data_IF_716511964209
#
_entry.id   IF_716511964209
#
_cell.length_a   1.000
_cell.length_b   1.000
_cell.length_c   1.000
_cell.angle_alpha   90.00
_cell.angle_beta   90.00
_cell.angle_gamma   90.00
#
_symmetry.space_group_name_H-M   'P 1'
#
loop_
_entity.id
_entity.type
_entity.pdbx_description
1 polymer ?
#
# COMPACT_ATOMS: atom_id res chain seq x y z
N UNK A 1 -62.75 43.78 12.76
CA UNK A 1 -62.67 42.91 11.64
C UNK A 1 -61.82 44.22 10.73
N UNK A 2 -60.40 43.08 10.61
CA UNK A 2 -60.11 43.31 8.88
C UNK A 2 -58.90 44.35 8.78
N UNK A 3 -58.04 44.02 8.22
CA UNK A 3 -57.06 44.66 7.33
C UNK A 3 -56.75 46.18 7.46
N UNK A 4 -54.93 46.26 7.54
CA UNK A 4 -53.96 45.71 6.83
C UNK A 4 -53.65 46.80 5.36
N UNK A 5 -52.08 46.79 5.71
CA UNK A 5 -51.32 47.50 4.87
C UNK A 5 -50.57 48.72 4.96
N UNK A 6 -49.64 48.72 5.21
CA UNK A 6 -48.04 49.12 4.86
C UNK A 6 -47.95 50.12 3.69
N UNK A 7 -47.28 51.04 3.99
CA UNK A 7 -46.43 51.62 3.15
C UNK A 7 -44.55 52.17 3.63
N UNK A 8 -43.79 51.26 3.81
CA UNK A 8 -42.32 51.48 3.02
C UNK A 8 -42.02 52.80 3.05
N UNK A 9 -41.01 52.80 4.35
CA UNK A 9 -39.87 53.63 4.22
C UNK A 9 -38.17 52.82 3.89
N UNK A 10 -38.03 53.33 3.02
CA UNK A 10 -37.11 52.49 3.03
C UNK A 10 -35.59 53.44 3.58
N UNK A 11 -35.09 52.76 3.95
CA UNK A 11 -33.84 54.09 4.18
C UNK A 11 -32.68 53.19 3.77
N UNK A 12 -31.74 54.08 2.75
CA UNK A 12 -31.04 53.56 2.44
C UNK A 12 -29.71 53.22 3.24
N UNK A 13 -29.21 51.69 3.01
CA UNK A 13 -28.34 51.47 3.89
C UNK A 13 -27.05 51.78 3.13
N UNK A 14 -25.94 52.21 4.00
CA UNK A 14 -24.98 52.85 3.73
C UNK A 14 -24.10 51.60 2.75
N UNK A 15 -23.28 52.11 1.49
CA UNK A 15 -22.30 50.75 1.08
C UNK A 15 -21.36 50.71 1.95
N UNK A 16 -21.51 49.51 2.54
CA UNK A 16 -20.24 49.05 3.40
C UNK A 16 -19.14 48.59 2.60
N UNK A 17 -17.79 49.45 3.32
CA UNK A 17 -16.14 49.00 2.37
C UNK A 17 -15.64 47.69 1.73
N UNK A 18 -15.64 47.49 0.75
CA UNK A 18 -14.68 46.18 0.58
C UNK A 18 -13.17 46.30 1.27
N UNK A 19 -13.87 45.23 2.52
CA UNK A 19 -12.30 45.12 3.21
C UNK A 19 -12.10 43.66 2.51
N UNK A 20 -11.53 43.56 1.36
CA UNK A 20 -10.43 42.61 0.85
C UNK A 20 -9.35 42.33 1.70
N UNK A 21 -9.32 42.72 2.67
CA UNK A 21 -8.38 42.83 3.79
C UNK A 21 -8.02 41.36 4.94
N UNK A 22 -7.10 40.85 4.05
CA UNK A 22 -6.18 39.99 5.25
C UNK A 22 -6.95 38.90 6.08
N UNK A 23 -7.97 38.28 5.74
CA UNK A 23 -8.34 36.95 6.81
C UNK A 23 -7.61 36.28 6.58
N UNK A 24 -7.29 35.74 7.89
CA UNK A 24 -6.44 34.69 8.08
C UNK A 24 -6.84 33.35 7.15
N UNK A 25 -8.19 33.23 6.68
CA UNK A 25 -8.52 31.91 6.05
C UNK A 25 -8.08 32.08 4.54
N UNK A 26 -7.88 33.30 4.18
CA UNK A 26 -7.33 33.54 2.84
C UNK A 26 -5.58 33.38 2.51
N UNK A 27 -4.86 34.08 3.62
CA UNK A 27 -3.60 33.40 4.08
C UNK A 27 -3.38 32.29 3.97
N UNK A 28 -3.86 31.22 4.96
CA UNK A 28 -4.02 30.16 4.97
C UNK A 28 -4.60 28.68 3.39
N UNK A 29 -5.60 29.77 3.25
CA UNK A 29 -5.94 29.35 1.44
C UNK A 29 -4.39 29.32 0.47
N UNK A 30 -4.34 30.52 0.36
CA UNK A 30 -3.14 30.53 -0.57
C UNK A 30 -1.51 29.73 -0.26
N UNK A 31 -1.64 29.55 1.18
CA UNK A 31 -0.32 28.59 1.68
C UNK A 31 -0.71 27.27 1.22
N UNK A 32 -2.00 27.09 1.33
CA UNK A 32 -2.24 25.35 1.04
C UNK A 32 -2.47 25.28 -0.72
N UNK A 33 -2.91 26.33 -1.72
CA UNK A 33 -2.21 26.42 -2.77
C UNK A 33 -1.11 26.19 -3.37
N UNK A 34 -0.67 27.08 -2.92
CA UNK A 34 0.99 27.04 -2.90
C UNK A 34 1.96 25.79 -2.83
N UNK A 35 1.61 24.98 -1.52
CA UNK A 35 1.99 23.74 -1.53
C UNK A 35 1.42 22.36 -2.40
N UNK A 36 0.53 22.56 -3.28
CA UNK A 36 0.03 21.57 -4.63
C UNK A 36 -0.51 20.52 -4.39
N UNK A 37 0.31 19.18 -4.21
CA UNK A 37 -0.09 18.01 -4.38
C UNK A 37 0.36 17.44 -3.24
N UNK A 38 1.27 17.65 -2.75
CA UNK A 38 1.97 17.59 -1.34
C UNK A 38 1.26 17.92 -0.24
N UNK A 39 0.39 18.62 -0.48
CA UNK A 39 -0.24 19.48 0.88
C UNK A 39 0.55 20.14 2.17
N UNK A 40 0.26 20.10 2.93
CA UNK A 40 0.50 21.23 4.05
C UNK A 40 -0.04 20.35 5.27
N UNK A 41 1.16 20.17 6.29
CA UNK A 41 0.57 19.76 8.02
C UNK A 41 0.25 21.36 8.30
N UNK A 42 -0.24 20.66 9.67
CA UNK A 42 -0.97 21.97 10.69
C UNK A 42 0.42 22.75 11.47
N UNK A 43 1.44 21.52 11.49
CA UNK A 43 2.87 22.55 12.54
C UNK A 43 2.97 23.22 11.84
N UNK A 44 3.45 22.88 10.05
CA UNK A 44 4.20 23.72 9.26
C UNK A 44 3.32 24.77 9.16
N UNK A 45 1.74 24.78 8.65
CA UNK A 45 1.07 25.58 8.77
C UNK A 45 1.00 26.43 9.55
N UNK A 46 1.48 26.69 10.72
CA UNK A 46 1.53 27.34 12.06
C UNK A 46 3.14 28.08 11.46
N UNK A 47 4.15 27.48 11.32
CA UNK A 47 5.51 28.01 11.32
C UNK A 47 5.07 28.81 10.57
N UNK A 48 5.10 28.84 9.06
CA UNK A 48 4.74 29.73 7.91
C UNK A 48 3.82 30.69 7.96
N UNK A 49 2.71 30.53 8.61
CA UNK A 49 2.09 31.73 8.75
C UNK A 49 2.31 32.80 10.14
N UNK A 50 2.75 31.62 11.29
CA UNK A 50 3.01 32.77 12.25
C UNK A 50 1.54 32.75 13.68
N UNK A 51 0.89 32.15 12.89
CA UNK A 51 -0.72 32.29 13.32
C UNK A 51 -0.83 31.34 14.65
N UNK A 52 -1.23 32.06 15.38
CA UNK A 52 -1.85 30.67 16.57
C UNK A 52 -2.60 29.72 16.51
N UNK A 53 -2.29 28.66 17.59
CA UNK A 53 -3.19 27.45 17.04
C UNK A 53 -4.81 27.53 17.23
N UNK A 54 -5.60 28.51 18.02
CA UNK A 54 -7.17 28.42 17.91
C UNK A 54 -7.26 29.24 16.52
N UNK A 55 -6.24 30.35 16.24
CA UNK A 55 -7.12 31.02 14.80
C UNK A 55 -6.95 30.21 13.62
N UNK A 56 -5.76 29.02 13.12
CA UNK A 56 -5.71 27.94 12.60
C UNK A 56 -6.73 27.15 12.41
N UNK A 57 -7.06 26.68 13.48
CA UNK A 57 -8.08 25.51 14.19
C UNK A 57 -9.39 25.43 13.49
N UNK A 58 -9.73 27.17 13.84
CA UNK A 58 -10.82 27.77 13.49
C UNK A 58 -11.13 28.14 11.86
N UNK A 59 -10.06 28.27 11.04
CA UNK A 59 -10.05 28.71 9.67
C UNK A 59 -10.09 27.54 9.11
N UNK A 60 -9.15 26.59 9.60
CA UNK A 60 -9.74 25.51 8.81
C UNK A 60 -10.90 24.76 9.09
N UNK A 61 -11.55 24.76 10.27
CA UNK A 61 -13.31 24.48 10.21
C UNK A 61 -13.71 25.21 9.70
N UNK A 62 -13.44 26.41 9.63
CA UNK A 62 -14.40 27.70 8.06
C UNK A 62 -14.03 26.92 6.59
N UNK A 63 -12.99 26.62 6.81
CA UNK A 63 -12.26 26.38 4.65
C UNK A 63 -13.03 25.24 4.50
N UNK A 64 -13.02 23.94 5.37
CA UNK A 64 -13.72 22.48 5.50
C UNK A 64 -15.02 22.72 5.11
N UNK A 65 -15.91 23.63 5.96
CA UNK A 65 -17.22 23.75 6.25
C UNK A 65 -17.40 24.20 4.64
N UNK A 66 -16.81 25.12 4.24
CA UNK A 66 -16.78 25.60 2.89
C UNK A 66 -16.44 24.45 1.19
N UNK A 67 -16.09 23.29 1.73
CA UNK A 67 -15.46 22.67 1.03
C UNK A 67 -14.28 22.91 -0.17
N UNK A 68 -13.18 23.25 0.52
CA UNK A 68 -12.00 24.89 -0.11
C UNK A 68 -11.12 23.80 0.01
N UNK A 69 -11.17 22.99 1.19
CA UNK A 69 -9.63 22.32 1.56
C UNK A 69 -10.45 20.31 2.35
N UNK A 70 -8.98 19.85 1.86
CA UNK A 70 -9.91 18.51 2.43
C UNK A 70 -8.86 18.05 3.22
N UNK A 71 -9.02 16.61 3.65
CA UNK A 71 -7.58 16.53 5.02
C UNK A 71 -7.60 14.82 4.20
N UNK A 72 -6.09 14.92 4.28
CA UNK A 72 -5.41 13.97 3.44
C UNK A 72 -4.58 13.21 4.74
N UNK A 73 -4.65 11.94 4.95
CA UNK A 73 -3.76 11.32 5.82
C UNK A 73 -2.62 10.92 5.07
N UNK A 74 -1.47 11.28 5.55
CA UNK A 74 -0.38 10.61 4.30
C UNK A 74 0.62 9.48 5.06
N UNK A 75 0.46 8.46 4.49
CA UNK A 75 0.97 6.79 4.63
C UNK A 75 1.82 6.67 5.23
N UNK A 76 3.70 7.59 5.18
CA UNK A 76 4.51 7.50 5.44
C UNK A 76 4.32 7.92 6.96
N UNK A 77 3.50 9.11 7.75
CA UNK A 77 3.03 9.09 8.94
C UNK A 77 2.17 9.63 8.72
N UNK A 78 0.85 8.66 9.59
CA UNK A 78 -0.07 7.86 9.79
C UNK A 78 -0.53 8.95 10.88
N UNK A 79 0.22 9.44 11.78
CA UNK A 79 -0.19 10.68 13.20
C UNK A 79 -0.02 11.77 12.64
N UNK A 80 0.51 12.25 11.32
CA UNK A 80 0.38 13.79 10.74
C UNK A 80 -0.77 14.21 9.77
N UNK A 81 -1.91 14.48 10.37
CA UNK A 81 -3.16 14.88 9.25
C UNK A 81 -2.54 16.31 8.17
N UNK A 82 -2.28 16.14 7.56
CA UNK A 82 -2.40 17.01 5.58
C UNK A 82 -3.43 17.49 5.23
N UNK A 83 -3.37 18.58 5.19
CA UNK A 83 -4.57 19.44 4.49
C UNK A 83 -3.84 19.77 3.17
N UNK A 84 -5.00 20.12 2.09
CA UNK A 84 -4.61 20.13 0.35
C UNK A 84 -6.05 20.87 -0.08
N UNK A 85 -5.97 21.29 -0.94
CA UNK A 85 -7.12 21.99 -1.33
C UNK A 85 -8.28 21.22 -2.23
N UNK A 86 -9.18 21.23 -1.74
CA UNK A 86 -10.17 20.45 -2.61
C UNK A 86 -10.28 20.14 -4.28
N UNK A 87 -9.40 21.28 -4.85
CA UNK A 87 -8.93 21.67 -6.47
C UNK A 87 -7.80 20.34 -7.10
N UNK A 88 -7.20 20.11 -6.04
CA UNK A 88 -5.69 19.43 -6.09
C UNK A 88 -6.15 17.76 -5.73
N UNK A 89 -5.43 17.15 -6.51
CA UNK A 89 -5.23 15.44 -6.19
C UNK A 89 -4.31 15.01 -5.60
N UNK A 90 -4.54 13.94 -4.82
CA UNK A 90 -3.25 14.01 -3.54
C UNK A 90 -2.34 13.16 -4.99
N UNK A 91 -0.98 13.46 -4.49
CA UNK A 91 0.20 12.83 -4.69
C UNK A 91 -0.05 11.54 -4.36
N UNK A 92 0.90 10.29 -5.43
CA UNK A 92 0.63 8.97 -5.46
C UNK A 92 1.85 9.00 -4.08
N UNK A 93 3.17 9.29 -4.06
CA UNK A 93 3.88 9.68 -2.38
C UNK A 93 2.73 9.49 -1.36
N UNK A 94 2.08 10.26 -1.20
CA UNK A 94 0.90 10.38 0.20
C UNK A 94 -0.13 9.36 -0.04
N UNK A 95 -0.91 9.12 -1.04
CA UNK A 95 -1.93 8.40 -1.07
C UNK A 95 -1.15 6.70 -1.28
N UNK A 96 -0.11 7.04 -1.35
CA UNK A 96 0.97 5.09 -1.25
C UNK A 96 0.42 4.59 -2.24
N UNK A 97 -0.06 5.44 -3.51
CA UNK A 97 -0.70 4.32 -5.03
C UNK A 97 -2.13 3.49 -4.75
N UNK A 98 -2.21 2.47 -5.98
CA UNK A 98 -3.06 1.89 -5.66
C UNK A 98 -3.17 0.87 -4.67
N UNK A 99 -2.13 0.53 -3.71
CA UNK A 99 -2.65 -0.63 -2.72
C UNK A 99 -2.78 -0.18 -1.59
N UNK A 100 -2.81 1.35 -1.50
CA UNK A 100 -3.84 2.17 -0.09
C UNK A 100 -5.59 2.66 -0.42
N UNK A 101 -5.90 2.07 0.34
CA UNK A 101 -7.70 2.72 0.38
C UNK A 101 -7.61 3.34 1.75
N UNK A 102 -8.39 4.26 1.95
CA UNK A 102 -8.14 5.28 3.15
C UNK A 102 -6.98 5.40 4.17
N UNK A 103 -5.70 5.26 3.48
CA UNK A 103 -4.65 5.23 3.91
C UNK A 103 -4.10 4.05 4.83
N UNK A 104 -4.82 2.79 4.81
CA UNK A 104 -4.51 1.40 5.15
C UNK A 104 -4.15 0.83 4.06
N UNK A 105 -3.08 -0.12 3.70
CA UNK A 105 -2.46 -1.06 2.67
C UNK A 105 -3.23 -2.02 2.39
N UNK A 106 -3.98 -2.36 1.59
CA UNK A 106 -5.11 -3.59 1.09
C UNK A 106 -4.31 -4.53 0.72
N UNK A 107 -3.65 -5.49 2.21
CA UNK A 107 -3.73 -6.76 1.87
C UNK A 107 -4.39 -7.27 1.50
N UNK A 108 -5.63 -7.45 1.57
CA UNK A 108 -6.58 -8.38 1.05
C UNK A 108 -7.00 -8.32 -0.37
N UNK A 109 -6.96 -7.43 -0.81
CA UNK A 109 -6.94 -6.91 -2.75
C UNK A 109 -5.20 -7.63 -2.82
N UNK A 110 -4.21 -6.99 -2.27
CA UNK A 110 -2.57 -7.69 -2.83
C UNK A 110 -2.63 -9.43 -2.32
N UNK A 111 -3.48 -9.86 -1.55
CA UNK A 111 -3.51 -11.33 -1.79
C UNK A 111 -4.56 -12.22 -2.71
N UNK A 112 -5.18 -11.06 -3.06
CA UNK A 112 -6.50 -11.75 -3.50
C UNK A 112 -5.49 -11.62 -5.74
N UNK A 113 -4.88 -10.47 -5.78
CA UNK A 113 -3.81 -10.05 -6.96
C UNK A 113 -2.34 -11.47 -6.80
N UNK A 114 -1.99 -11.59 -5.74
CA UNK A 114 -1.22 -12.58 -5.40
C UNK A 114 -1.65 -13.76 -6.20
N UNK A 115 -2.73 -14.02 -5.50
CA UNK A 115 -3.02 -15.15 -5.91
C UNK A 115 -3.89 -16.03 -7.08
N UNK A 116 -4.36 -14.67 -7.83
CA UNK A 116 -4.76 -14.72 -9.30
C UNK A 116 -3.13 -14.60 -9.66
N UNK A 117 -2.54 -14.08 -10.09
CA UNK A 117 -1.02 -14.39 -10.71
C UNK A 117 -0.47 -16.04 -10.60
N UNK A 118 -0.68 -16.44 -9.21
CA UNK A 118 -0.19 -17.73 -9.30
C UNK A 118 -1.05 -18.74 -10.19
N UNK A 119 -2.24 -18.58 -9.73
CA UNK A 119 -3.05 -19.26 -10.80
C UNK A 119 -3.08 -19.27 -12.51
N UNK A 120 -2.38 -17.80 -12.68
CA UNK A 120 -2.58 -17.95 -14.28
C UNK A 120 -1.03 -18.61 -14.39
N UNK A 121 0.43 -18.31 -13.64
CA UNK A 121 1.50 -18.71 -13.75
C UNK A 121 1.30 -20.38 -13.58
N UNK A 122 0.25 -21.25 -13.04
CA UNK A 122 0.43 -22.31 -12.84
C UNK A 122 -0.50 -23.25 -14.24
N UNK A 123 -1.47 -21.78 -14.74
CA UNK A 123 -2.34 -22.69 -15.79
C UNK A 123 -0.87 -22.71 -17.21
N UNK A 124 -0.50 -21.30 -17.61
CA UNK A 124 0.46 -21.20 -18.59
C UNK A 124 2.01 -22.06 -18.19
N UNK A 125 2.15 -22.49 -17.08
CA UNK A 125 3.54 -22.76 -16.75
C UNK A 125 4.41 -21.64 -16.62
N UNK A 126 4.59 -21.12 -17.68
CA UNK A 126 5.68 -19.76 -17.64
C UNK A 126 4.70 -18.58 -18.59
N UNK A 127 4.98 -17.26 -17.90
CA UNK A 127 4.26 -16.52 -17.63
C UNK A 127 4.89 -14.73 -18.01
N UNK A 128 5.02 -13.91 -18.49
CA UNK A 128 5.84 -12.72 -18.54
C UNK A 128 4.98 -12.04 -17.74
N UNK A 129 5.37 -11.00 -17.51
CA UNK A 129 4.93 -9.82 -16.24
C UNK A 129 3.80 -8.84 -17.38
N UNK A 130 3.78 -8.85 -18.43
CA UNK A 130 3.13 -8.29 -19.51
C UNK A 130 2.14 -9.75 -20.07
N UNK A 131 2.55 -10.58 -20.24
CA UNK A 131 1.22 -11.88 -20.04
C UNK A 131 0.37 -11.89 -18.78
N UNK A 132 0.35 -11.76 -17.78
CA UNK A 132 -0.15 -11.90 -16.37
C UNK A 132 -1.00 -10.22 -16.37
N UNK A 133 -0.29 -9.10 -16.72
CA UNK A 133 -0.96 -7.95 -17.13
C UNK A 133 -2.54 -8.44 -18.23
N UNK A 134 -2.26 -8.52 -18.93
CA UNK A 134 -3.12 -9.06 -20.26
C UNK A 134 -3.95 -9.91 -19.92
N UNK A 135 -3.81 -10.82 -18.90
CA UNK A 135 -4.86 -11.77 -18.71
C UNK A 135 -5.65 -11.16 -17.43
N UNK A 136 -4.84 -10.35 -16.59
CA UNK A 136 -5.26 -9.91 -15.70
C UNK A 136 -6.93 -8.82 -16.22
N UNK A 137 -6.13 -8.00 -17.38
CA UNK A 137 -7.26 -7.25 -17.92
C UNK A 137 -8.33 -8.17 -18.66
N UNK A 138 -7.85 -8.78 -19.52
CA UNK A 138 -9.09 -9.83 -20.35
C UNK A 138 -9.91 -10.85 -19.29
N UNK A 139 -9.46 -10.83 -18.32
CA UNK A 139 -10.34 -11.89 -17.33
C UNK A 139 -11.17 -10.78 -16.44
N UNK A 140 -11.42 -9.15 -16.12
CA UNK A 140 -11.78 -8.26 -15.20
C UNK A 140 -11.83 -8.78 -13.93
N UNK A 141 -10.50 -8.99 -13.18
CA UNK A 141 -10.30 -9.89 -12.28
C UNK A 141 -10.69 -8.89 -11.43
N UNK A 142 -10.30 -7.25 -11.85
CA UNK A 142 -10.15 -6.23 -10.81
C UNK A 142 -10.94 -5.20 -11.38
N UNK A 143 -11.45 -4.53 -10.63
CA UNK A 143 -12.14 -3.05 -10.79
C UNK A 143 -11.30 -1.85 -11.43
N UNK A 144 -9.90 -2.00 -10.12
CA UNK A 144 -8.94 -0.88 -10.13
C UNK A 144 -8.10 -0.91 -11.25
N UNK A 145 -7.60 0.11 -11.98
CA UNK A 145 -6.85 0.22 -13.35
C UNK A 145 -5.36 0.24 -12.78
N UNK A 146 -4.97 -1.09 -12.64
CA UNK A 146 -3.85 -1.72 -12.39
C UNK A 146 -2.60 -1.25 -13.62
N UNK A 147 -1.31 -0.79 -13.41
CA UNK A 147 -0.37 -0.83 -14.32
C UNK A 147 0.76 -2.08 -14.51
N UNK A 148 1.30 -2.64 -15.35
CA UNK A 148 2.49 -2.90 -15.62
C UNK A 148 2.85 -3.54 -14.21
N UNK A 149 3.70 -2.04 -13.53
CA UNK A 149 4.89 -1.91 -12.69
C UNK A 149 4.23 -2.88 -11.69
N UNK A 150 3.16 -2.73 -11.02
CA UNK A 150 2.32 -2.76 -10.53
C UNK A 150 2.33 -4.71 -10.12
N UNK A 151 2.01 -5.26 -11.25
CA UNK A 151 2.03 -6.92 -11.33
C UNK A 151 3.62 -6.97 -11.04
N UNK A 152 4.73 -6.66 -12.14
CA UNK A 152 5.86 -6.76 -11.43
C UNK A 152 6.28 -6.53 -9.81
N UNK A 153 5.85 -5.74 -9.14
CA UNK A 153 5.92 -5.76 -7.60
C UNK A 153 5.55 -6.62 -7.42
N UNK A 154 3.98 -7.17 -7.42
CA UNK A 154 4.05 -8.43 -6.74
C UNK A 154 4.38 -9.60 -7.10
N UNK A 155 4.94 -9.74 -8.87
CA UNK A 155 5.49 -11.39 -8.97
C UNK A 155 6.98 -11.12 -8.16
N UNK A 156 7.84 -9.57 -8.42
CA UNK A 156 9.18 -9.69 -7.17
C UNK A 156 9.07 -10.18 -6.32
N UNK A 157 7.37 -10.00 -5.22
CA UNK A 157 7.06 -10.17 -4.15
C UNK A 157 7.41 -11.33 -4.04
N UNK A 158 6.59 -12.41 -4.99
CA UNK A 158 6.18 -13.65 -5.05
C UNK A 158 7.38 -14.66 -5.30
N UNK A 159 8.77 -13.82 -5.80
CA UNK A 159 10.09 -14.16 -5.78
C UNK A 159 10.06 -14.65 -4.59
N UNK A 160 10.70 -13.69 -4.11
CA UNK A 160 11.08 -13.29 -2.75
C UNK A 160 10.23 -14.61 -1.68
N UNK A 161 8.51 -14.46 -2.02
CA UNK A 161 8.22 -15.40 -0.98
C UNK A 161 8.61 -17.08 -1.43
N UNK A 162 8.93 -17.70 -2.78
CA UNK A 162 9.64 -18.83 -3.07
C UNK A 162 8.34 -19.57 -4.10
N UNK A 163 7.60 -18.79 -4.30
CA UNK A 163 6.25 -19.11 -4.87
C UNK A 163 6.49 -19.23 -6.69
N UNK A 164 7.38 -18.63 -6.72
CA UNK A 164 7.70 -18.36 -8.35
C UNK A 164 9.26 -18.20 -8.46
N UNK A 165 9.61 -18.44 -9.40
CA UNK A 165 11.12 -18.23 -10.12
C UNK A 165 11.33 -17.34 -11.23
N UNK A 166 12.08 -16.16 -11.41
CA UNK A 166 12.51 -15.25 -12.11
C UNK A 166 13.04 -16.36 -13.66
N UNK A 167 13.08 -17.04 -14.42
CA UNK A 167 13.86 -17.45 -15.27
C UNK A 167 13.84 -16.55 -17.13
N UNK A 168 14.92 -16.46 -17.29
CA UNK A 168 15.36 -16.38 -18.65
C UNK A 168 14.55 -16.85 -19.91
N UNK A 169 13.67 -16.51 -20.62
CA UNK A 169 13.48 -18.04 -22.12
C UNK A 169 14.56 -17.99 -22.59
N UNK A 170 14.44 -19.34 -22.77
CA UNK A 170 15.37 -20.04 -23.62
C UNK A 170 14.60 -19.93 -25.52
N UNK A 171 13.67 -19.82 -25.34
CA UNK A 171 12.93 -20.06 -26.47
C UNK A 171 12.70 -21.31 -27.41
N UNK A 172 12.69 -22.01 -26.00
CA UNK A 172 12.10 -23.70 -26.70
C UNK A 172 11.35 -24.28 -25.86
N UNK A 173 10.96 -25.40 -25.93
CA UNK A 173 9.60 -26.12 -25.32
C UNK A 173 8.22 -25.27 -24.69
N UNK A 174 8.57 -24.91 -23.18
CA UNK A 174 7.49 -24.06 -22.33
C UNK A 174 7.49 -22.36 -22.83
N UNK A 175 9.04 -22.11 -23.38
CA UNK A 175 8.78 -20.96 -23.84
C UNK A 175 8.98 -20.22 -25.28
N UNK A 176 7.87 -21.25 -25.75
CA UNK A 176 8.38 -20.96 -27.54
C UNK A 176 7.50 -19.76 -27.96
N UNK A 177 6.84 -19.29 -27.23
CA UNK A 177 5.56 -18.18 -27.23
C UNK A 177 6.52 -16.86 -27.05
N UNK A 178 7.59 -16.66 -26.36
CA UNK A 178 8.47 -16.19 -25.70
C UNK A 178 9.54 -16.00 -26.06
N UNK A 179 9.93 -14.59 -26.75
CA UNK A 179 11.62 -14.35 -27.26
C UNK A 179 12.93 -14.78 -26.52
N UNK A 180 13.63 -15.42 -27.10
CA UNK A 180 14.95 -15.38 -26.07
C UNK A 180 15.52 -14.29 -25.42
N UNK A 181 15.67 -14.82 -23.88
CA UNK A 181 16.68 -13.72 -22.80
C UNK A 181 15.40 -12.82 -22.27
N UNK A 182 13.91 -13.05 -22.87
CA UNK A 182 13.16 -11.88 -21.84
C UNK A 182 12.94 -12.93 -20.33
N UNK A 183 12.60 -11.62 -19.62
CA UNK A 183 12.20 -12.60 -17.99
C UNK A 183 10.82 -12.89 -18.45
N UNK A 184 10.50 -14.16 -17.19
CA UNK A 184 9.47 -15.25 -17.40
C UNK A 184 9.94 -15.22 -15.37
N UNK A 185 8.60 -15.77 -15.42
CA UNK A 185 7.77 -15.89 -13.98
C UNK A 185 7.44 -17.70 -14.57
N UNK A 186 7.92 -18.48 -13.49
CA UNK A 186 6.95 -20.16 -13.27
C UNK A 186 6.96 -20.65 -12.23
N UNK A 187 6.04 -21.58 -12.08
CA UNK A 187 5.65 -21.61 -10.22
C UNK A 187 6.86 -22.64 -10.16
N UNK A 188 7.11 -23.28 -8.85
CA UNK A 188 8.36 -23.69 -8.43
C UNK A 188 8.12 -25.12 -8.35
N UNK A 189 7.05 -25.68 -8.41
CA UNK A 189 6.15 -26.53 -8.93
C UNK A 189 6.48 -27.73 -9.71
N UNK A 190 6.98 -26.60 -10.84
CA UNK A 190 6.95 -27.52 -12.41
C UNK A 190 8.52 -27.84 -12.77
N UNK A 191 9.11 -28.56 -11.50
CA UNK A 191 11.03 -28.90 -12.05
C UNK A 191 10.79 -30.56 -11.89
N UNK A 192 9.40 -31.00 -11.87
CA UNK A 192 9.56 -32.40 -11.68
C UNK A 192 9.48 -33.15 -10.78
N UNK A 193 9.22 -31.84 -9.73
CA UNK A 193 9.37 -32.88 -8.13
C UNK A 193 8.29 -32.69 -7.67
N UNK A 194 7.18 -33.37 -8.20
CA UNK A 194 5.57 -32.57 -7.57
C UNK A 194 5.25 -32.36 -6.28
N UNK A 195 6.35 -31.97 -5.39
CA UNK A 195 5.80 -30.99 -4.24
C UNK A 195 6.37 -30.20 -3.91
N UNK A 196 5.93 -28.91 -3.22
CA UNK A 196 5.63 -27.77 -3.48
C UNK A 196 7.50 -27.40 -2.48
N UNK A 197 8.00 -26.55 -1.86
CA UNK A 197 9.23 -26.15 -0.81
C UNK A 197 9.11 -27.37 0.24
N UNK A 198 9.70 -29.07 -0.06
CA UNK A 198 10.01 -29.83 0.52
C UNK A 198 10.68 -28.78 2.30
N UNK A 199 9.91 -28.73 3.29
CA UNK A 199 11.04 -28.87 4.04
C UNK A 199 11.63 -30.04 4.44
N UNK A 200 12.83 -29.25 4.23
CA UNK A 200 14.19 -30.19 4.22
C UNK A 200 14.08 -31.20 5.64
N UNK A 201 14.13 -32.32 5.80
CA UNK A 201 13.81 -33.48 6.76
C UNK A 201 15.09 -32.93 7.88
N UNK A 202 16.09 -31.95 7.93
CA UNK A 202 16.41 -31.56 9.01
C UNK A 202 15.78 -30.45 9.40
N UNK A 203 14.37 -29.13 8.79
CA UNK A 203 13.97 -28.55 9.24
C UNK A 203 12.96 -28.98 10.03
N UNK A 204 12.45 -30.45 9.57
CA UNK A 204 11.32 -30.79 10.75
C UNK A 204 11.63 -31.67 11.90
N UNK A 205 12.96 -31.65 12.48
CA UNK A 205 13.59 -31.96 12.89
C UNK A 205 14.30 -31.50 14.26
N UNK A 206 14.26 -30.92 15.52
CA UNK A 206 15.38 -30.42 16.63
C UNK A 206 16.86 -30.25 15.98
N UNK A 207 17.25 -30.99 15.59
CA UNK A 207 18.62 -31.10 15.11
C UNK A 207 19.06 -30.26 13.98
N UNK A 208 18.03 -29.79 13.02
CA UNK A 208 18.63 -28.99 11.85
C UNK A 208 19.04 -27.29 12.39
N UNK A 209 18.00 -26.93 13.30
CA UNK A 209 18.48 -25.55 14.36
C UNK A 209 19.05 -25.49 15.65
N UNK A 210 19.50 -27.16 15.58
CA UNK A 210 20.36 -26.87 16.76
C UNK A 210 22.07 -25.90 17.29
N UNK A 211 22.42 -25.21 17.69
CA UNK A 211 23.47 -24.38 18.12
C UNK A 211 24.42 -25.24 17.93
N UNK A 212 24.57 -26.47 18.42
CA UNK A 212 25.44 -27.37 19.55
C UNK A 212 25.39 -28.76 18.71
N UNK A 213 24.89 -28.55 17.60
CA UNK A 213 25.51 -30.11 16.89
C UNK A 213 26.33 -30.36 16.19
N UNK A 214 27.77 -29.58 16.00
CA UNK A 214 29.14 -30.18 15.78
C UNK A 214 29.42 -31.04 17.12
N UNK A 215 28.84 -30.61 18.23
CA UNK A 215 29.63 -30.90 19.47
C UNK A 215 28.67 -32.21 20.09
N UNK A 216 27.50 -32.49 18.84
CA UNK A 216 26.68 -33.68 19.70
C UNK A 216 27.44 -34.91 18.87
N UNK A 217 27.70 -35.75 19.97
CA UNK A 217 28.31 -37.19 19.95
C UNK A 217 28.00 -38.07 20.30
N UNK A 218 27.69 -39.73 20.08
CA UNK A 218 27.35 -40.78 20.87
C UNK A 218 28.51 -40.59 22.14
N UNK A 219 27.79 -40.98 23.39
CA UNK A 219 28.24 -40.65 24.68
C UNK A 219 29.26 -39.27 24.84
N UNK A 220 29.30 -38.20 24.29
CA UNK A 220 29.98 -36.61 25.25
C UNK A 220 28.84 -36.14 25.78
N UNK A 221 29.42 -35.26 26.16
CA UNK A 221 29.27 -34.45 27.03
C UNK A 221 27.05 -33.72 26.65
N UNK A 222 27.43 -33.27 25.47
CA UNK A 222 26.17 -33.20 24.51
C UNK A 222 25.92 -35.15 23.71
N UNK A 223 24.77 -35.41 24.40
CA UNK A 223 24.79 -36.37 23.09
C UNK A 223 23.10 -36.60 22.98
N UNK A 224 22.95 -36.97 21.63
CA UNK A 224 21.48 -37.72 21.25
C UNK A 224 20.12 -38.23 22.54
N UNK A 225 21.14 -39.04 23.33
CA UNK A 225 20.08 -39.99 23.86
C UNK A 225 19.89 -39.16 25.45
N UNK A 226 20.63 -38.13 25.50
CA UNK A 226 20.20 -37.01 26.91
C UNK A 226 19.76 -35.81 26.26
N UNK A 227 19.17 -35.75 24.85
CA UNK A 227 18.97 -34.19 24.50
C UNK A 227 17.90 -34.24 24.78
N UNK A 228 17.53 -32.75 25.51
CA UNK A 228 16.46 -32.02 26.08
C UNK A 228 15.64 -31.23 24.79
N UNK A 229 16.18 -30.96 23.57
CA UNK A 229 15.52 -30.57 22.24
C UNK A 229 14.95 -31.48 21.78
N UNK A 230 15.52 -32.73 21.80
CA UNK A 230 14.95 -34.23 21.02
C UNK A 230 13.93 -34.33 22.13
N UNK A 231 14.00 -34.82 22.97
CA UNK A 231 13.09 -35.39 23.95
C UNK A 231 12.02 -34.33 24.26
N UNK A 232 12.18 -33.45 24.21
CA UNK A 232 11.01 -31.85 24.17
C UNK A 232 9.99 -32.30 22.76
N UNK A 233 10.86 -32.19 21.91
CA UNK A 233 10.26 -32.79 20.49
C UNK A 233 9.54 -33.87 20.30
N UNK A 234 9.93 -34.81 21.21
CA UNK A 234 9.32 -36.15 20.77
C UNK A 234 7.93 -36.00 21.65
N UNK A 235 7.82 -35.40 22.80
CA UNK A 235 6.88 -35.02 23.89
C UNK A 235 5.54 -34.67 23.17
N UNK A 236 5.90 -33.53 22.19
CA UNK A 236 5.20 -32.51 21.50
C UNK A 236 4.46 -33.49 20.40
N UNK A 237 4.42 -34.71 20.01
CA UNK A 237 4.53 -35.34 18.69
C UNK A 237 3.50 -36.62 18.77
N UNK A 238 2.69 -36.65 20.09
CA UNK A 238 2.01 -37.35 20.13
C UNK A 238 0.65 -36.70 20.43
#
# INVERSE_FOLDING_TARGET
MSRSQETLSLKRKRPEPNTLVLMPENVLLNLIKSKGDMGIWKADMKRETNLSEPVVTKALKALQGRNLIKEVVNIQNKGRKHYMAAEFEPSKELTGGAWYTEGNLDKDFINILKKSCSKIIEKFKVATAQGVYDFCKDNKIISVDITTQQILEILRSMVLDNEVVEVKSTGLGEFYKIPMGTVCYRTTSGMGLGQGPKVGAMASIPCGACPRINQCMPDGIICPKTCKYYQEWLDFGI
#
